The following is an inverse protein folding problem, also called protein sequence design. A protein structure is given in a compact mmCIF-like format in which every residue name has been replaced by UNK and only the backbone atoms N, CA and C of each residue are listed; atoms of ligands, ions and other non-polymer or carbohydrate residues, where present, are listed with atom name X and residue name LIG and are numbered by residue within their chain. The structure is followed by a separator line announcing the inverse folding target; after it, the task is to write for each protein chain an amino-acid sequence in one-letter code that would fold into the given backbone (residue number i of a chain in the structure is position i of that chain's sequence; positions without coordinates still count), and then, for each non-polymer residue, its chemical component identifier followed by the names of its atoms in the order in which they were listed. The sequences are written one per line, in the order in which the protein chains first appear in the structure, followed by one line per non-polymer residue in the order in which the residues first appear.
data_IF_756391838689
#
_entry.id   IF_756391838689
#
_cell.length_a   1.000
_cell.length_b   1.000
_cell.length_c   1.000
_cell.angle_alpha   90.00
_cell.angle_beta   90.00
_cell.angle_gamma   90.00
#
_symmetry.space_group_name_H-M   'P 1'
#
loop_
_entity.id
_entity.type
_entity.pdbx_description
1 polymer ?
#
# COMPACT_ATOMS: atom_id res chain seq x y z
N UNK A 1 -11.87 -14.04 4.66
CA UNK A 1 -10.45 -13.43 5.68
C UNK A 1 -10.43 -13.99 6.79
N UNK A 2 -9.87 -14.00 7.88
CA UNK A 2 -9.20 -13.71 9.11
C UNK A 2 -8.53 -12.64 9.08
N UNK A 3 -8.59 -11.77 9.69
CA UNK A 3 -7.65 -10.54 9.92
C UNK A 3 -6.40 -11.33 10.11
N UNK A 4 -6.56 -12.39 10.85
CA UNK A 4 -4.78 -13.02 11.22
C UNK A 4 -4.27 -13.53 9.57
N UNK A 5 -5.14 -13.73 8.74
CA UNK A 5 -4.66 -14.46 7.48
C UNK A 5 -4.29 -13.28 6.78
N UNK A 6 -5.11 -12.14 6.73
CA UNK A 6 -4.94 -10.87 6.12
C UNK A 6 -3.43 -9.98 6.56
N UNK A 7 -3.43 -10.06 7.69
CA UNK A 7 -1.96 -9.28 8.27
C UNK A 7 -0.95 -10.62 8.12
N UNK A 8 -1.02 -11.87 7.94
CA UNK A 8 0.34 -12.35 7.78
C UNK A 8 0.38 -12.35 5.41
N UNK A 9 -0.80 -12.17 4.96
CA UNK A 9 -0.15 -11.95 3.61
C UNK A 9 -0.12 -10.26 3.39
N UNK A 10 -0.53 -9.46 4.32
CA UNK A 10 0.29 -7.84 4.32
C UNK A 10 2.24 -8.23 4.59
N UNK A 11 2.09 -8.89 5.30
CA UNK A 11 3.12 -8.74 5.88
C UNK A 11 4.45 -9.83 5.12
N UNK A 12 4.09 -11.28 4.81
CA UNK A 12 4.73 -12.08 3.67
C UNK A 12 4.87 -11.34 2.60
N UNK A 13 3.72 -10.56 1.78
CA UNK A 13 3.98 -9.65 0.51
C UNK A 13 5.74 -8.65 0.97
N UNK A 14 5.35 -7.87 1.60
CA UNK A 14 5.83 -6.87 1.63
C UNK A 14 7.50 -7.46 2.07
N UNK A 15 7.70 -8.84 2.85
CA UNK A 15 9.24 -9.40 2.95
C UNK A 15 9.72 -10.03 1.60
N UNK A 16 8.18 -10.69 0.82
CA UNK A 16 8.75 -10.86 -0.34
C UNK A 16 9.47 -9.83 -1.67
N UNK A 17 8.53 -8.53 -1.43
CA UNK A 17 9.33 -7.78 -2.31
C UNK A 17 10.50 -7.43 -2.08
N UNK A 18 10.66 -6.94 -0.55
CA UNK A 18 11.85 -6.87 -0.17
C UNK A 18 13.19 -7.61 -0.39
N UNK A 19 12.71 -9.07 -0.81
CA UNK A 19 14.02 -9.79 -1.23
C UNK A 19 14.22 -10.11 -2.44
N UNK A 20 13.18 -9.29 -3.45
CA UNK A 20 13.61 -9.05 -4.66
C UNK A 20 14.47 -8.04 -4.96
N UNK A 21 14.28 -7.13 -3.85
CA UNK A 21 15.47 -5.99 -4.20
C UNK A 21 14.95 -4.80 -4.48
N UNK A 22 13.22 -4.47 -4.31
CA UNK A 22 12.49 -3.51 -4.14
C UNK A 22 12.60 -2.28 -3.20
N UNK A 23 13.28 -1.59 -3.78
CA UNK A 23 13.35 0.15 -2.50
C UNK A 23 12.01 0.06 -1.53
N UNK A 24 12.41 0.60 -0.36
CA UNK A 24 11.33 0.23 0.25
C UNK A 24 10.53 1.02 0.56
N UNK A 25 10.37 2.59 -0.14
CA UNK A 25 9.24 3.43 -1.04
C UNK A 25 8.57 2.59 -1.42
N UNK A 26 8.72 1.95 -2.78
CA UNK A 26 8.21 0.95 -3.60
C UNK A 26 7.29 0.39 -2.78
N UNK A 27 7.91 -0.50 -2.00
CA UNK A 27 7.19 -1.78 -1.39
C UNK A 27 6.18 -1.11 -0.44
N UNK A 28 6.20 0.02 0.59
CA UNK A 28 5.49 0.15 1.35
C UNK A 28 3.90 0.61 0.21
N UNK A 29 4.51 1.76 -0.75
CA UNK A 29 3.44 2.36 -1.36
C UNK A 29 2.42 1.32 -1.70
N UNK A 30 3.17 0.14 -2.97
CA UNK A 30 2.05 -0.61 -3.54
C UNK A 30 1.66 -1.92 -2.57
N UNK A 31 1.97 -1.75 -1.08
CA UNK A 31 1.18 -2.68 -0.53
C UNK A 31 -0.03 -2.26 0.26
N UNK A 32 0.57 -0.44 0.75
CA UNK A 32 -0.67 -0.06 1.16
C UNK A 32 -2.04 0.32 -0.01
N UNK A 33 -1.41 0.46 -1.23
CA UNK A 33 -2.36 0.71 -2.29
C UNK A 33 -2.93 -0.31 -2.99
N UNK A 34 -2.22 -1.76 -2.87
CA UNK A 34 -2.87 -2.78 -3.43
C UNK A 34 -3.80 -3.45 -2.48
N UNK A 35 -3.09 -3.13 -1.09
CA UNK A 35 -4.55 -3.83 0.05
C UNK A 35 -5.59 -2.96 0.15
N UNK A 36 -5.27 -1.48 0.08
CA UNK A 36 -6.34 -0.61 0.08
C UNK A 36 -7.74 -0.78 -1.02
N UNK A 37 -7.04 -0.93 -2.07
CA UNK A 37 -7.91 -1.56 -3.53
C UNK A 37 -8.42 -2.60 -3.46
N UNK A 38 -7.81 -3.61 -2.93
CA UNK A 38 -8.52 -5.03 -2.39
C UNK A 38 -9.52 -5.63 -1.30
N UNK A 39 -9.73 -4.38 -0.32
CA UNK A 39 -10.09 -4.35 0.83
C UNK A 39 -11.63 -3.62 0.75
N UNK A 40 -11.32 -2.13 0.06
CA UNK A 40 -12.07 -1.02 -0.14
C UNK A 40 -12.64 -0.46 -1.10
N UNK A 41 -12.03 -1.27 -2.15
CA UNK A 41 -12.32 -1.00 -3.81
C UNK A 41 -12.40 0.42 -4.53
N UNK A 42 -12.59 0.42 -5.44
CA UNK A 42 -12.43 1.94 -6.05
C UNK A 42 -12.56 2.81 -5.57
N UNK A 43 -13.89 2.63 -4.03
CA UNK A 43 -13.84 3.94 -3.71
C UNK A 43 -12.33 4.26 -2.90
N UNK A 44 -11.53 3.61 -2.47
CA UNK A 44 -10.43 4.04 -2.13
C UNK A 44 -9.43 5.19 -2.77
N UNK A 45 -9.76 4.71 -3.70
CA UNK A 45 -8.17 5.84 -5.12
C UNK A 45 -8.45 7.26 -4.78
N UNK A 46 -9.68 8.25 -4.93
CA UNK A 46 -9.91 9.63 -4.10
C UNK A 46 -8.91 9.72 -2.96
N UNK A 47 -9.28 9.05 -1.95
CA UNK A 47 -8.44 9.02 -0.41
C UNK A 47 -7.43 8.88 -0.59
N UNK A 48 -6.86 7.97 -1.48
CA UNK A 48 -5.18 7.61 -1.78
C UNK A 48 -4.72 8.94 -2.40
N UNK A 49 -5.74 9.04 -3.24
CA UNK A 49 -4.81 10.09 -4.48
C UNK A 49 -4.89 11.79 -3.58
N UNK A 50 -5.63 11.81 -2.53
CA UNK A 50 -6.40 13.33 -1.90
C UNK A 50 -4.28 13.14 -1.27
N UNK A 51 -4.25 11.73 -0.64
CA UNK A 51 -3.36 11.88 0.86
C UNK A 51 -2.00 12.24 -0.01
N UNK A 52 -1.69 11.50 -1.03
CA UNK A 52 -0.26 12.05 -2.22
C UNK A 52 -0.34 13.26 -2.49
N UNK A 53 -1.19 13.60 -3.49
CA UNK A 53 -1.15 15.23 -3.32
C UNK A 53 -1.14 16.08 -2.77
N UNK A 54 -1.86 16.10 -1.52
CA UNK A 54 -1.52 16.88 -0.21
C UNK A 54 0.33 16.81 -0.04
N UNK A 55 0.78 15.90 0.05
CA UNK A 55 2.36 16.15 0.32
C UNK A 55 3.10 16.68 -1.21
N UNK A 56 2.54 16.41 -2.22
CA UNK A 56 3.45 17.01 -3.45
C UNK A 56 3.10 18.74 -3.45
N UNK A 57 2.05 19.01 -2.78
CA UNK A 57 1.45 20.79 -2.94
C UNK A 57 2.34 21.56 -1.59
N UNK A 58 3.05 20.60 -0.09
CA UNK A 58 4.00 21.33 0.64
C UNK A 58 5.26 21.06 0.41
N UNK A 59 5.59 20.27 -0.69
CA UNK A 59 7.37 20.02 -0.44
C UNK A 59 7.43 20.35 -1.89
N UNK A 60 6.69 20.51 -3.15
CA UNK A 60 6.95 21.37 -4.05
C UNK A 60 7.18 22.85 -3.88
#
# INVERSE_FOLDING_TARGET
MSIEILTLIMLGSMVLLLVIGLPLAFVTGLIAFGFALALYGPMALPLIASRVYGFVSVYA
#
